data_IF_229574722854
#
_entry.id   IF_229574722854
#
_cell.length_a   1.000
_cell.length_b   1.000
_cell.length_c   1.000
_cell.angle_alpha   90.00
_cell.angle_beta   90.00
_cell.angle_gamma   90.00
#
_symmetry.space_group_name_H-M   'P 1'
#
loop_
_entity.id
_entity.type
_entity.pdbx_description
1 polymer ?
#
# COMPACT_ATOMS: atom_id res chain seq x y z
N UNK A 1 -6.53 -0.06 3.74
CA UNK A 1 -6.16 1.15 3.64
C UNK A 1 -7.09 2.28 4.43
N UNK A 2 -7.27 3.24 4.58
CA UNK A 2 -7.93 3.92 6.17
C UNK A 2 -9.00 3.95 6.61
N UNK A 3 -10.27 3.26 5.28
CA UNK A 3 -11.23 3.34 6.41
C UNK A 3 -11.93 1.62 6.09
N UNK A 4 -10.85 0.99 6.00
CA UNK A 4 -10.68 -0.73 6.49
C UNK A 4 -11.02 -0.92 8.03
N UNK A 5 -12.49 -1.53 8.23
CA UNK A 5 -12.64 -1.99 9.48
C UNK A 5 -11.57 -2.92 10.33
N UNK A 6 -10.89 -2.85 11.57
CA UNK A 6 -9.64 -3.86 12.10
C UNK A 6 -10.54 -5.05 12.97
N UNK A 7 -11.88 -4.91 13.43
CA UNK A 7 -12.60 -6.24 14.03
C UNK A 7 -13.49 -7.35 12.91
N UNK A 8 -13.89 -8.09 13.44
CA UNK A 8 -14.70 -8.83 13.18
C UNK A 8 -16.23 -8.08 13.39
N UNK A 9 -17.51 -9.22 13.09
CA UNK A 9 -18.43 -8.87 13.41
C UNK A 9 -18.97 -8.92 14.67
N UNK A 10 -17.79 -9.35 15.25
CA UNK A 10 -18.19 -9.65 16.94
C UNK A 10 -17.46 -8.64 17.56
N UNK A 11 -16.72 -7.78 17.07
CA UNK A 11 -16.20 -6.42 17.68
C UNK A 11 -14.60 -6.75 18.55
N UNK A 12 -14.06 -8.45 18.13
CA UNK A 12 -12.72 -9.12 18.10
C UNK A 12 -11.95 -8.81 16.90
N UNK A 13 -10.61 -8.86 17.55
CA UNK A 13 -9.28 -9.21 16.38
C UNK A 13 -9.74 -9.64 15.07
N UNK A 14 -9.69 -9.17 13.89
CA UNK A 14 -9.20 -10.39 13.13
C UNK A 14 -8.25 -11.22 13.18
N UNK A 15 -8.76 -12.59 12.58
CA UNK A 15 -7.74 -13.66 13.24
C UNK A 15 -7.42 -14.59 11.92
N UNK A 16 -5.98 -14.70 11.94
CA UNK A 16 -5.08 -15.34 10.75
C UNK A 16 -5.53 -16.98 10.81
N UNK A 17 -5.23 -17.89 9.55
CA UNK A 17 -5.26 -19.01 9.68
C UNK A 17 -5.46 -20.33 10.40
N UNK A 18 -4.35 -19.63 11.43
CA UNK A 18 -4.11 -20.23 12.53
C UNK A 18 -4.58 -20.05 13.91
N UNK A 19 -6.14 -19.24 14.01
CA UNK A 19 -6.94 -18.63 14.83
C UNK A 19 -5.71 -17.86 15.76
N UNK A 20 -5.00 -17.03 15.34
CA UNK A 20 -4.53 -16.12 16.13
C UNK A 20 -5.23 -15.03 15.59
N UNK A 21 -4.57 -13.35 16.86
CA UNK A 21 -4.88 -12.31 15.55
C UNK A 21 -4.08 -11.94 14.54
N UNK A 22 -4.51 -11.67 13.48
CA UNK A 22 -3.71 -10.87 11.87
C UNK A 22 -3.26 -9.82 12.09
N UNK A 23 -1.76 -10.02 12.20
CA UNK A 23 -0.61 -8.90 11.47
C UNK A 23 -1.33 -8.27 10.04
N UNK A 24 -0.29 -7.09 10.23
CA UNK A 24 -0.28 -6.20 9.08
C UNK A 24 -0.02 -7.06 7.88
N UNK A 25 1.26 -8.09 7.83
CA UNK A 25 1.26 -8.97 6.28
C UNK A 25 0.39 -10.27 6.19
N UNK A 26 -0.50 -10.29 7.17
CA UNK A 26 -1.94 -11.01 6.81
C UNK A 26 -3.04 -10.44 6.33
N UNK A 27 -3.46 -9.06 6.84
CA UNK A 27 -4.68 -8.81 6.85
C UNK A 27 -4.41 -6.90 6.15
N UNK A 28 -2.85 -6.45 6.03
CA UNK A 28 -2.68 -5.09 5.69
C UNK A 28 -3.68 -4.49 6.94
N UNK A 29 -4.14 -3.27 6.04
CA UNK A 29 -4.99 -2.49 7.20
C UNK A 29 -6.36 -2.65 7.78
N UNK A 30 -7.13 -4.17 7.89
CA UNK A 30 -8.21 -4.39 7.83
C UNK A 30 -9.05 -5.23 6.86
N UNK A 31 -10.03 -4.96 7.17
CA UNK A 31 -11.34 -6.19 6.29
C UNK A 31 -11.86 -4.65 5.43
N UNK A 32 -12.57 -4.37 3.81
CA UNK A 32 -13.01 -4.16 3.29
C UNK A 32 -14.17 -3.52 3.96
N UNK A 33 -14.03 -1.98 3.84
CA UNK A 33 -15.64 -1.21 4.30
C UNK A 33 -16.31 -0.39 3.02
N UNK A 34 -17.27 -1.27 2.03
CA UNK A 34 -17.18 -0.15 1.05
C UNK A 34 -18.29 1.22 1.23
N UNK A 35 -18.67 1.29 2.55
CA UNK A 35 -19.85 2.18 2.61
C UNK A 35 -19.11 3.20 2.81
N UNK A 36 -17.85 3.11 4.06
CA UNK A 36 -16.72 4.21 4.26
C UNK A 36 -15.67 4.47 3.19
N UNK A 37 -15.52 4.00 2.34
CA UNK A 37 -14.50 4.14 1.52
C UNK A 37 -15.08 4.73 0.62
N UNK A 38 -16.23 4.56 0.31
CA UNK A 38 -17.01 6.16 -0.84
C UNK A 38 -16.58 7.25 -0.09
N UNK A 39 -16.31 7.64 1.31
CA UNK A 39 -15.98 8.72 1.43
C UNK A 39 -15.40 9.01 2.48
N UNK A 40 -14.12 8.76 2.29
CA UNK A 40 -12.34 8.42 3.35
C UNK A 40 -12.58 9.87 4.05
N UNK A 41 -12.90 10.98 3.91
CA UNK A 41 -12.52 11.78 4.62
C UNK A 41 -10.88 12.72 3.77
N UNK A 42 -10.23 12.05 4.05
CA UNK A 42 -8.82 12.32 3.49
C UNK A 42 -7.87 11.44 2.52
N UNK A 43 -7.87 11.37 1.27
CA UNK A 43 -6.88 10.53 0.65
C UNK A 43 -5.45 10.53 0.62
N UNK A 44 -4.78 9.74 0.72
CA UNK A 44 -3.63 9.42 0.55
C UNK A 44 -3.03 9.45 -1.49
N UNK A 45 -2.85 10.30 -1.94
CA UNK A 45 -2.62 10.34 -3.33
C UNK A 45 -1.05 10.38 -3.89
N UNK A 46 -0.88 9.64 -5.00
CA UNK A 46 0.52 9.53 -5.63
C UNK A 46 0.27 9.28 -6.72
N UNK A 47 1.15 9.54 -8.06
CA UNK A 47 1.40 9.44 -9.21
C UNK A 47 2.15 8.36 -9.83
N UNK A 48 2.21 7.93 -10.58
CA UNK A 48 3.31 6.89 -11.22
C UNK A 48 4.40 7.09 -11.17
N UNK A 49 4.25 8.77 -11.62
CA UNK A 49 5.85 9.55 -11.30
C UNK A 49 6.74 9.63 -9.81
N UNK A 50 5.72 9.80 -8.73
CA UNK A 50 6.24 9.71 -7.53
C UNK A 50 6.78 8.48 -7.52
N UNK A 51 6.95 7.20 -8.01
CA UNK A 51 7.62 5.80 -7.50
C UNK A 51 8.92 6.09 -7.96
N UNK A 52 9.42 7.21 -8.86
CA UNK A 52 10.70 7.16 -9.78
C UNK A 52 11.76 7.59 -8.40
N UNK A 53 11.36 8.62 -7.85
CA UNK A 53 12.75 9.07 -6.96
C UNK A 53 12.98 8.03 -5.29
N UNK A 54 11.62 7.23 -5.06
CA UNK A 54 11.61 5.84 -4.07
C UNK A 54 12.25 4.89 -4.14
N UNK A 55 12.35 4.75 -5.96
CA UNK A 55 13.13 3.60 -6.61
C UNK A 55 14.30 3.68 -7.04
N UNK A 56 14.92 5.46 -6.92
CA UNK A 56 16.44 5.64 -6.97
C UNK A 56 17.42 5.59 -5.49
N UNK A 57 16.34 6.02 -4.98
CA UNK A 57 16.30 5.68 -3.23
C UNK A 57 16.60 3.99 -2.86
N UNK A 58 15.99 3.37 -3.33
CA UNK A 58 16.71 1.70 -2.92
C UNK A 58 17.68 1.45 -4.09
N UNK A 59 18.56 2.15 -4.85
CA UNK A 59 20.31 2.23 -5.11
C UNK A 59 20.02 1.41 -6.74
N UNK A 60 18.53 1.79 -7.00
CA UNK A 60 18.49 1.11 -8.63
C UNK A 60 19.29 2.12 -9.94
N UNK A 61 20.02 1.18 -10.59
CA UNK A 61 20.34 2.69 -11.96
C UNK A 61 19.16 2.86 -12.19
N UNK A 62 19.57 4.30 -13.40
CA UNK A 62 18.62 4.83 -13.79
C UNK A 62 17.87 3.46 -15.08
N UNK A 63 18.93 3.09 -15.70
CA UNK A 63 18.62 1.92 -16.60
C UNK A 63 17.99 0.54 -15.65
N UNK A 64 17.54 -0.09 -15.01
CA UNK A 64 17.10 -0.73 -14.31
C UNK A 64 15.68 0.02 -13.47
N UNK A 65 15.58 1.05 -13.48
CA UNK A 65 14.08 2.30 -12.96
C UNK A 65 13.51 2.21 -14.33
N UNK A 66 14.23 2.32 -15.09
CA UNK A 66 13.43 2.65 -16.47
C UNK A 66 12.76 1.64 -17.26
N UNK A 67 13.22 0.01 -16.82
CA UNK A 67 12.96 -1.09 -17.31
C UNK A 67 11.71 -1.28 -16.35
N UNK A 68 11.28 -0.76 -14.91
CA UNK A 68 10.80 -0.85 -14.16
C UNK A 68 9.00 0.03 -14.81
N UNK A 69 10.23 1.33 -14.74
CA UNK A 69 8.72 2.22 -15.04
C UNK A 69 8.17 2.43 -16.64
N UNK A 70 8.70 1.35 -17.28
CA UNK A 70 8.36 1.73 -18.92
C UNK A 70 9.07 2.70 -19.60
N UNK A 71 9.72 3.73 -19.15
CA UNK A 71 10.35 4.96 -19.69
C UNK A 71 11.68 5.24 -19.72
N UNK A 72 12.37 6.11 -20.64
CA UNK A 72 13.78 6.82 -19.98
C UNK A 72 13.61 7.79 -19.20
N UNK A 73 14.59 7.34 -17.99
CA UNK A 73 15.13 7.93 -16.95
C UNK A 73 16.56 8.23 -16.99
N UNK A 74 16.47 9.88 -16.96
CA UNK A 74 17.63 10.50 -17.12
C UNK A 74 18.62 10.95 -15.78
N UNK A 75 19.25 10.18 -15.65
CA UNK A 75 20.30 10.82 -14.25
C UNK A 75 20.11 10.07 -13.39
N UNK A 76 20.36 9.79 -12.17
CA UNK A 76 20.59 9.65 -10.89
C UNK A 76 21.60 11.11 -10.25
N UNK A 77 20.85 11.68 -9.34
CA UNK A 77 21.85 13.14 -8.57
C UNK A 77 23.12 11.91 -8.05
#
# INVERSE_FOLDING_TARGET
MTTADKLNLGGQPIKDERDLPANVFAVGAGHVNPSKASDPGLIFDIQPDDYIPYLCGLGYTSKQVGVIVQKEVLGIL
#
